data_IF_614833704777
#
_entry.id   IF_614833704777
#
_cell.length_a   1.000
_cell.length_b   1.000
_cell.length_c   1.000
_cell.angle_alpha   90.00
_cell.angle_beta   90.00
_cell.angle_gamma   90.00
#
_symmetry.space_group_name_H-M   'P 1'
#
loop_
_entity.id
_entity.type
_entity.pdbx_description
1 polymer ?
#
# COMPACT_ATOMS: atom_id res chain seq x y z
N UNK A 1 1.08 7.08 12.47
CA UNK A 1 1.52 8.98 12.85
C UNK A 1 2.47 9.54 11.60
N UNK A 2 2.56 8.78 10.86
CA UNK A 2 3.63 9.57 9.83
C UNK A 2 2.54 9.94 8.49
N UNK A 3 1.49 9.44 8.39
CA UNK A 3 0.52 9.91 7.20
C UNK A 3 -0.06 11.43 7.64
N UNK A 4 0.54 12.06 9.09
CA UNK A 4 0.04 13.25 9.02
C UNK A 4 0.85 14.54 8.75
N UNK A 5 2.38 14.04 7.81
CA UNK A 5 3.18 14.68 7.48
C UNK A 5 2.87 14.90 5.71
N UNK A 6 1.77 14.07 5.64
CA UNK A 6 1.57 14.31 3.83
C UNK A 6 0.02 15.19 4.02
N UNK A 7 0.35 16.73 3.95
CA UNK A 7 -1.21 17.30 4.50
C UNK A 7 -1.56 17.43 3.05
N UNK A 8 -2.42 17.00 2.57
CA UNK A 8 -2.90 16.66 1.11
C UNK A 8 -3.39 15.16 0.58
N UNK A 9 -4.00 15.13 -0.58
CA UNK A 9 -3.99 14.31 -1.38
C UNK A 9 -2.96 13.62 -1.85
N UNK A 10 -2.86 12.63 -1.06
CA UNK A 10 -1.71 11.43 -2.05
C UNK A 10 -2.19 10.22 -2.75
N UNK A 11 -1.11 9.29 -3.40
CA UNK A 11 -1.54 8.46 -4.20
C UNK A 11 -1.09 7.47 -2.95
N UNK A 12 -1.89 6.51 -2.46
CA UNK A 12 -1.47 5.69 -1.60
C UNK A 12 -1.68 4.05 -2.47
N UNK A 13 -0.85 3.55 -2.73
CA UNK A 13 -0.98 1.93 -3.42
C UNK A 13 -0.37 0.83 -2.54
N UNK A 14 -0.83 -0.03 -2.95
CA UNK A 14 -0.29 -1.41 -2.21
C UNK A 14 0.98 -1.95 -3.33
N UNK A 15 2.18 -2.00 -2.20
CA UNK A 15 3.22 -2.35 -3.15
C UNK A 15 3.92 -3.82 -2.13
N UNK A 16 4.92 -4.08 -3.49
CA UNK A 16 6.07 -4.86 -2.78
C UNK A 16 7.46 -4.58 -3.14
N UNK A 17 8.19 -4.52 -1.41
CA UNK A 17 9.64 -4.44 -1.64
C UNK A 17 10.25 -5.29 -2.18
N UNK A 18 10.85 -5.38 -3.03
CA UNK A 18 11.47 -6.51 -4.06
C UNK A 18 12.97 -6.62 -2.89
N UNK A 19 13.61 -6.08 -2.62
CA UNK A 19 15.01 -5.44 -2.38
C UNK A 19 15.20 -4.27 -1.89
N UNK A 20 16.13 -3.41 -1.15
CA UNK A 20 17.04 -2.55 -1.14
C UNK A 20 16.81 -1.44 -2.61
N UNK A 21 15.68 -0.51 -2.52
CA UNK A 21 15.99 0.50 -3.55
C UNK A 21 15.07 0.15 -4.85
N UNK A 22 14.37 -1.20 -4.47
CA UNK A 22 13.34 -1.50 -5.69
C UNK A 22 12.22 -1.95 -5.61
N UNK A 23 11.06 -1.42 -5.69
CA UNK A 23 9.76 -1.52 -5.36
C UNK A 23 8.98 -2.01 -5.95
N UNK A 24 7.84 -3.06 -6.31
CA UNK A 24 6.81 -3.48 -7.00
C UNK A 24 5.20 -2.63 -7.11
N UNK A 25 4.80 -1.93 -7.51
CA UNK A 25 3.75 -1.84 -7.64
C UNK A 25 2.93 -2.05 -9.03
N UNK A 26 1.47 -1.77 -8.88
CA UNK A 26 0.86 -1.54 -10.44
C UNK A 26 1.19 -2.45 -11.82
N UNK A 27 1.93 -3.73 -11.15
CA UNK A 27 2.46 -4.59 -11.66
C UNK A 27 4.27 -4.74 -12.57
N UNK A 28 4.24 -3.51 -12.03
CA UNK A 28 5.82 -2.65 -12.99
C UNK A 28 6.90 -2.65 -11.57
N UNK A 29 8.17 -2.78 -11.82
CA UNK A 29 9.25 -2.36 -10.88
C UNK A 29 9.86 -1.25 -10.90
N UNK A 30 9.94 -0.57 -9.51
CA UNK A 30 10.28 0.86 -9.90
C UNK A 30 11.77 1.00 -8.83
N UNK A 31 12.66 1.80 -9.23
CA UNK A 31 13.55 2.17 -8.47
C UNK A 31 13.44 3.32 -7.20
N UNK A 32 13.71 3.10 -6.05
CA UNK A 32 13.53 4.21 -5.16
C UNK A 32 14.41 4.18 -4.60
N UNK A 33 14.40 4.94 -3.37
CA UNK A 33 15.95 5.24 -2.62
C UNK A 33 15.84 4.79 -1.19
N UNK A 34 14.67 4.42 -0.76
CA UNK A 34 14.30 3.49 0.33
C UNK A 34 15.09 2.51 0.86
N UNK A 35 15.65 2.28 1.90
CA UNK A 35 16.08 0.62 1.88
C UNK A 35 16.16 -0.10 3.51
N UNK A 36 16.27 -1.11 3.84
CA UNK A 36 15.79 -1.71 5.35
C UNK A 36 14.85 -1.89 5.51
N UNK A 37 13.86 -2.02 4.23
CA UNK A 37 12.41 -2.92 4.22
C UNK A 37 12.64 -4.73 4.57
N UNK A 38 13.45 -4.85 3.51
CA UNK A 38 13.81 -6.71 3.47
C UNK A 38 13.17 -6.69 2.17
N UNK A 39 13.60 -8.03 1.83
CA UNK A 39 13.05 -9.10 0.65
C UNK A 39 11.60 -9.25 0.70
N UNK A 40 10.84 -9.06 -0.23
CA UNK A 40 9.38 -9.63 -0.70
C UNK A 40 8.66 -9.18 0.33
N UNK A 41 8.77 -7.93 0.89
CA UNK A 41 7.73 -7.57 2.34
C UNK A 41 6.46 -6.34 1.37
N UNK A 42 5.65 -7.09 1.62
CA UNK A 42 4.28 -5.82 1.43
C UNK A 42 4.73 -4.46 2.18
N UNK A 43 4.39 -3.37 0.98
CA UNK A 43 5.00 -2.22 1.97
C UNK A 43 3.35 -0.89 1.19
N UNK A 44 3.52 -0.10 1.44
CA UNK A 44 2.78 1.23 0.98
C UNK A 44 2.94 2.07 0.52
N UNK A 45 2.77 2.20 -0.88
CA UNK A 45 3.63 3.49 -1.88
C UNK A 45 2.93 4.73 -1.77
N UNK A 46 3.75 5.86 -1.19
CA UNK A 46 3.22 6.91 -1.93
C UNK A 46 3.76 7.89 -2.24
N UNK A 47 2.95 8.69 -3.13
CA UNK A 47 3.67 9.18 -4.49
C UNK A 47 2.76 10.52 -4.14
N UNK A 48 3.14 12.11 -4.34
CA UNK A 48 2.43 12.78 -4.26
C UNK A 48 1.85 13.42 -5.79
N UNK A 49 0.74 14.02 -6.11
CA UNK A 49 0.09 14.39 -7.35
C UNK A 49 1.15 14.99 -8.11
N UNK A 50 1.81 15.98 -7.77
CA UNK A 50 2.83 17.07 -8.17
C UNK A 50 4.08 16.59 -8.89
N UNK A 51 3.88 15.11 -8.01
CA UNK A 51 6.05 14.53 -8.54
C UNK A 51 5.40 13.32 -9.73
N UNK A 52 4.29 12.92 -9.93
CA UNK A 52 4.01 12.12 -10.97
C UNK A 52 3.90 13.21 -12.58
N UNK A 53 4.72 12.92 -13.31
CA UNK A 53 5.02 13.73 -14.41
C UNK A 53 3.81 12.45 -15.33
N UNK A 54 3.24 13.80 -16.38
CA UNK A 54 1.86 13.41 -16.81
C UNK A 54 2.27 13.69 -18.60
N UNK A 55 2.25 12.54 -19.46
CA UNK A 55 2.18 13.46 -21.18
C UNK A 55 1.87 12.22 -22.05
N UNK A 56 2.09 12.55 -22.97
CA UNK A 56 1.76 11.34 -24.35
C UNK A 56 2.40 10.25 -23.99
N UNK A 57 1.96 8.97 -24.09
CA UNK A 57 2.06 7.62 -24.42
C UNK A 57 3.51 7.60 -25.27
N UNK A 58 4.71 7.30 -24.70
CA UNK A 58 5.81 6.85 -25.34
C UNK A 58 6.45 5.79 -24.40
N UNK A 59 7.85 5.34 -25.03
CA UNK A 59 8.62 4.72 -24.79
C UNK A 59 9.67 4.80 -23.29
N UNK A 60 9.29 6.34 -22.88
CA UNK A 60 9.64 7.03 -21.29
C UNK A 60 8.79 6.85 -20.12
N UNK A 61 7.30 6.29 -20.69
CA UNK A 61 6.47 6.36 -19.56
C UNK A 61 6.50 4.81 -18.68
N UNK A 62 6.82 4.96 -17.75
CA UNK A 62 6.94 3.75 -16.52
C UNK A 62 5.28 3.06 -16.29
N UNK A 63 3.87 3.70 -16.87
CA UNK A 63 2.74 3.56 -16.61
C UNK A 63 2.20 4.01 -17.79
N UNK A 64 0.99 3.38 -18.01
CA UNK A 64 -0.03 3.76 -19.30
C UNK A 64 -1.47 3.72 -18.97
N UNK A 65 -2.00 4.70 -18.58
CA UNK A 65 -3.28 4.69 -18.61
C UNK A 65 -4.25 6.05 -19.41
N UNK A 66 -5.43 5.79 -18.97
CA UNK A 66 -6.76 6.66 -19.53
C UNK A 66 -7.18 7.78 -18.37
N UNK A 67 -6.79 9.12 -18.92
CA UNK A 67 -7.75 10.12 -18.02
C UNK A 67 -9.01 9.86 -17.93
N UNK A 68 -9.42 10.10 -16.32
CA UNK A 68 -10.98 9.95 -16.33
C UNK A 68 -11.57 11.48 -16.11
N UNK A 69 -11.26 11.80 -15.45
CA UNK A 69 -11.21 13.09 -15.04
C UNK A 69 -10.22 14.59 -15.23
N UNK A 70 -10.50 15.42 -15.59
CA UNK A 70 -9.59 16.65 -15.60
C UNK A 70 -10.40 17.68 -15.07
N UNK A 71 -9.94 18.63 -14.27
CA UNK A 71 -10.34 19.64 -13.59
C UNK A 71 -9.41 20.76 -12.93
N UNK A 72 -9.53 21.86 -13.85
CA UNK A 72 -8.75 23.19 -13.07
C UNK A 72 -8.63 23.77 -11.94
N UNK A 73 -8.09 23.95 -11.45
CA UNK A 73 -7.58 24.31 -9.80
C UNK A 73 -7.56 26.01 -9.57
N UNK A 74 -7.12 26.39 -11.14
CA UNK A 74 -6.94 27.89 -10.89
C UNK A 74 -5.78 28.39 -11.30
N UNK A 75 -4.64 27.07 -10.88
CA UNK A 75 -3.19 27.12 -11.26
C UNK A 75 -2.77 26.02 -12.06
N UNK A 76 -3.27 24.56 -11.86
CA UNK A 76 -2.71 24.03 -12.08
C UNK A 76 -3.91 22.78 -12.46
N UNK A 77 -4.13 22.02 -13.41
CA UNK A 77 -5.18 20.44 -13.44
C UNK A 77 -4.97 19.51 -12.58
N UNK A 78 -5.93 19.04 -11.98
CA UNK A 78 -6.34 17.88 -11.10
C UNK A 78 -6.76 16.81 -12.19
N UNK A 79 -6.04 15.85 -12.44
CA UNK A 79 -6.38 14.99 -13.19
C UNK A 79 -6.53 13.27 -12.44
N UNK A 80 -7.40 12.25 -13.16
CA UNK A 80 -7.61 11.14 -12.08
C UNK A 80 -7.33 10.66 -13.60
N UNK A 81 -6.13 9.69 -13.30
CA UNK A 81 -5.85 8.57 -14.54
C UNK A 81 -5.81 7.08 -13.79
N UNK A 82 -6.64 6.48 -14.62
CA UNK A 82 -6.78 5.17 -14.53
C UNK A 82 -5.79 4.10 -15.36
N UNK A 83 -4.37 3.47 -14.61
CA UNK A 83 -3.30 2.71 -14.85
C UNK A 83 -4.01 1.27 -14.29
N UNK A 84 -4.27 0.21 -15.06
CA UNK A 84 -3.78 -1.22 -14.77
C UNK A 84 -5.09 -2.10 -13.40
N UNK A 85 -6.33 -0.77 -13.34
CA UNK A 85 -7.07 -0.79 -12.33
C UNK A 85 -6.93 0.04 -10.79
N UNK A 86 -5.65 0.93 -10.76
CA UNK A 86 -5.50 1.65 -10.05
C UNK A 86 -5.57 3.34 -10.62
N UNK A 87 -6.20 4.24 -9.97
CA UNK A 87 -6.98 5.80 -9.84
C UNK A 87 -5.39 6.40 -9.36
N UNK A 88 -4.76 7.17 -10.44
CA UNK A 88 -3.91 7.73 -9.89
C UNK A 88 -4.24 9.51 -9.86
N UNK A 89 -4.06 10.10 -8.79
CA UNK A 89 -4.12 11.66 -8.94
C UNK A 89 -3.36 12.46 -9.12
N UNK A 90 -2.99 12.93 -10.33
CA UNK A 90 -1.67 14.35 -11.10
C UNK A 90 -2.09 15.12 -10.95
N UNK A 91 -1.25 16.41 -10.38
CA UNK A 91 -1.34 17.59 -10.21
C UNK A 91 -0.30 18.08 -11.80
N UNK A 92 -0.66 18.91 -13.08
CA UNK A 92 0.46 19.63 -14.12
C UNK A 92 -0.65 20.69 -14.36
N UNK A 93 0.49 21.18 -14.91
CA UNK A 93 0.24 22.29 -15.84
C UNK A 93 -0.37 21.84 -17.19
N UNK A 94 -0.14 20.48 -17.57
CA UNK A 94 -0.58 20.56 -18.69
C UNK A 94 -1.87 19.96 -18.86
N UNK A 95 -3.09 20.09 -20.06
CA UNK A 95 -4.44 19.82 -19.94
C UNK A 95 -4.02 18.32 -20.51
N UNK A 96 -4.61 17.46 -20.32
CA UNK A 96 -5.21 16.04 -20.41
C UNK A 96 -6.43 16.15 -20.90
N UNK A 97 -7.54 15.93 -22.12
CA UNK A 97 -9.01 15.28 -22.16
C UNK A 97 -8.97 13.97 -21.27
N UNK A 98 -10.15 13.98 -20.67
CA UNK A 98 -10.99 12.73 -20.38
C UNK A 98 -11.13 11.74 -21.90
N UNK A 99 -10.21 10.47 -21.44
CA UNK A 99 -10.38 9.61 -22.40
C UNK A 99 -9.30 9.14 -23.42
N UNK A 100 -8.27 10.11 -22.91
CA UNK A 100 -6.78 10.85 -23.41
C UNK A 100 -6.06 9.46 -22.82
N UNK A 101 -5.05 9.01 -23.67
CA UNK A 101 -4.14 8.02 -23.38
C UNK A 101 -3.22 8.53 -23.20
N UNK A 102 -2.24 8.59 -21.72
CA UNK A 102 -0.97 8.91 -21.41
C UNK A 102 -0.47 8.18 -20.95
N UNK A 103 0.93 8.55 -20.63
CA UNK A 103 1.73 7.84 -19.78
C UNK A 103 2.28 8.61 -18.67
N UNK A 104 2.80 7.93 -17.26
CA UNK A 104 3.14 8.35 -16.08
C UNK A 104 4.41 8.28 -15.97
N UNK A 105 5.24 9.10 -15.40
CA UNK A 105 6.35 8.67 -15.10
C UNK A 105 6.76 9.19 -13.36
N UNK A 106 7.26 8.38 -12.63
CA UNK A 106 7.87 9.14 -10.77
C UNK A 106 9.16 8.77 -11.18
N UNK A 107 10.15 9.75 -10.26
CA UNK A 107 11.25 9.73 -10.16
C UNK A 107 11.91 8.96 -8.64
N UNK A 108 12.97 8.22 -8.54
CA UNK A 108 13.17 7.56 -7.84
C UNK A 108 13.04 7.65 -6.07
N UNK A 109 13.51 9.01 -6.01
CA UNK A 109 13.19 10.39 -4.70
C UNK A 109 11.73 10.66 -4.70
N UNK A 110 10.84 10.61 -5.14
CA UNK A 110 9.59 11.13 -5.27
C UNK A 110 8.58 9.46 -4.57
N UNK A 111 9.07 8.38 -4.61
CA UNK A 111 8.68 6.86 -4.15
C UNK A 111 8.89 7.03 -2.95
N UNK A 112 7.60 7.33 -2.03
CA UNK A 112 7.85 6.84 -0.62
C UNK A 112 7.54 5.92 -0.25
N UNK A 113 8.37 5.00 0.32
CA UNK A 113 7.84 3.89 1.07
C UNK A 113 7.41 3.65 2.65
N UNK A 114 6.77 2.84 3.16
CA UNK A 114 5.89 3.08 4.18
C UNK A 114 5.43 1.25 4.37
N UNK A 115 5.78 1.53 6.09
CA UNK A 115 5.84 -0.23 6.65
C UNK A 115 3.79 -0.24 6.66
N UNK A 116 3.68 -1.44 5.92
CA UNK A 116 2.38 -1.45 6.23
C UNK A 116 2.02 -2.35 7.91
N UNK A 117 1.57 -1.18 8.30
CA UNK A 117 1.33 -1.30 9.90
C UNK A 117 -0.04 -2.53 10.01
N UNK A 118 0.08 -3.64 10.84
CA UNK A 118 -0.83 -5.07 10.49
C UNK A 118 -1.90 -4.35 11.65
N UNK A 119 -3.14 -3.86 11.19
CA UNK A 119 -3.70 -3.92 12.28
C UNK A 119 -4.43 -4.86 12.46
N UNK A 120 -3.98 -5.42 13.75
CA UNK A 120 -4.89 -6.88 14.84
C UNK A 120 -5.01 -6.33 15.96
N UNK A 121 -6.13 -7.44 16.09
CA UNK A 121 -6.96 -7.38 17.45
C UNK A 121 -6.19 -7.93 18.25
N UNK A 122 -5.38 -7.91 19.73
CA UNK A 122 -4.62 -8.24 20.32
C UNK A 122 -5.23 -8.41 21.93
N UNK A 123 -5.75 -10.03 21.81
CA UNK A 123 -6.24 -10.46 23.32
C UNK A 123 -4.75 -11.09 24.21
N UNK A 124 -5.32 -11.14 25.39
CA UNK A 124 -4.86 -12.42 26.19
C UNK A 124 -5.99 -13.43 26.10
N UNK A 125 -5.12 -14.48 26.34
CA UNK A 125 -5.66 -15.68 26.38
C UNK A 125 -4.96 -16.94 27.37
N UNK A 126 -5.74 -18.07 27.28
CA UNK A 126 -4.58 -19.25 27.91
C UNK A 126 -4.64 -20.86 27.02
N UNK A 127 -3.20 -20.97 26.77
CA UNK A 127 -3.25 -21.80 25.63
C UNK A 127 -4.26 -23.48 26.45
N UNK A 128 -4.90 -23.73 25.50
CA UNK A 128 -5.48 -25.22 25.94
C UNK A 128 -4.26 -26.12 25.56
N UNK A 129 -4.32 -26.36 24.57
CA UNK A 129 -3.26 -27.40 23.93
C UNK A 129 -2.70 -26.72 22.99
N UNK A 130 -1.45 -27.79 22.19
CA UNK A 130 -0.57 -27.00 20.94
C UNK A 130 -1.18 -26.28 19.56
N UNK A 131 -2.50 -26.42 19.36
CA UNK A 131 -3.57 -25.42 18.35
C UNK A 131 -4.55 -25.10 19.24
N UNK A 132 -5.02 -25.13 20.24
CA UNK A 132 -6.17 -24.16 20.85
C UNK A 132 -5.78 -23.51 21.80
N UNK A 133 -6.36 -22.34 21.61
CA UNK A 133 -6.84 -21.10 22.62
C UNK A 133 -7.62 -20.97 22.97
N UNK A 134 -7.93 -20.53 24.20
CA UNK A 134 -9.06 -19.61 25.25
C UNK A 134 -8.86 -18.40 24.78
N UNK A 135 -9.74 -17.86 24.45
CA UNK A 135 -9.66 -16.22 24.65
C UNK A 135 -11.15 -15.63 24.40
N UNK A 136 -11.76 -14.68 25.41
CA UNK A 136 -13.04 -14.47 25.49
C UNK A 136 -13.94 -15.00 25.78
N UNK A 137 -13.75 -16.11 26.56
CA UNK A 137 -14.53 -16.90 26.49
C UNK A 137 -15.05 -18.10 25.77
N UNK A 138 -14.60 -18.45 24.95
CA UNK A 138 -14.39 -19.31 23.87
C UNK A 138 -12.99 -19.77 23.42
N UNK A 139 -12.74 -21.30 23.31
CA UNK A 139 -11.75 -21.94 22.38
C UNK A 139 -11.93 -22.08 21.15
N UNK A 140 -10.69 -21.31 20.46
CA UNK A 140 -10.16 -21.05 18.85
C UNK A 140 -9.15 -22.23 18.83
N UNK A 141 -9.22 -22.60 17.55
CA UNK A 141 -8.28 -23.40 16.60
C UNK A 141 -6.94 -22.06 16.44
N UNK A 142 -6.02 -22.22 16.42
CA UNK A 142 -4.64 -21.60 16.66
C UNK A 142 -3.42 -22.24 15.60
N UNK A 143 -2.51 -21.63 15.17
CA UNK A 143 -1.37 -22.41 14.67
C UNK A 143 -0.86 -23.20 15.56
N UNK A 144 0.12 -24.56 15.29
CA UNK A 144 0.76 -25.06 16.09
C UNK A 144 2.28 -24.55 17.26
N UNK A 145 1.57 -24.23 18.35
CA UNK A 145 2.79 -24.09 19.21
C UNK A 145 4.05 -24.78 19.97
N UNK A 146 4.64 -24.64 19.61
CA UNK A 146 5.52 -25.89 20.03
C UNK A 146 6.49 -25.66 21.63
N UNK A 147 6.58 -26.31 22.96
CA UNK A 147 7.48 -25.68 23.56
C UNK A 147 6.29 -25.05 24.54
N UNK A 148 5.52 -24.91 24.60
CA UNK A 148 4.23 -24.42 25.94
C UNK A 148 3.61 -25.25 25.93
N UNK A 149 3.49 -25.44 27.64
CA UNK A 149 2.19 -25.85 28.26
C UNK A 149 0.84 -25.77 28.29
N UNK A 150 -0.15 -26.81 28.48
CA UNK A 150 -1.28 -26.19 28.49
C UNK A 150 -1.64 -25.10 29.58
N UNK A 151 -2.54 -24.46 29.58
CA UNK A 151 -2.28 -23.42 31.06
C UNK A 151 -1.80 -21.91 31.01
N UNK A 152 -0.65 -22.28 29.93
CA UNK A 152 0.19 -20.85 29.55
C UNK A 152 -0.54 -19.81 29.54
N UNK A 153 -0.35 -18.90 29.81
CA UNK A 153 -0.67 -17.31 29.38
C UNK A 153 -0.13 -16.67 28.73
N UNK A 154 -0.86 -16.67 26.93
CA UNK A 154 -0.83 -16.07 25.50
C UNK A 154 -1.15 -15.17 25.27
N UNK A 155 -0.44 -14.50 24.38
CA UNK A 155 -0.78 -13.25 23.71
C UNK A 155 -1.64 -13.52 22.12
N UNK A 156 -2.78 -13.48 21.98
CA UNK A 156 -3.40 -13.98 20.75
C UNK A 156 -3.75 -12.68 19.77
N UNK A 157 -3.26 -12.30 18.59
CA UNK A 157 -2.97 -11.60 17.56
C UNK A 157 -3.75 -12.23 16.51
N UNK A 158 -4.72 -11.50 16.14
CA UNK A 158 -6.11 -11.55 15.31
C UNK A 158 -5.90 -10.74 14.09
N UNK A 159 -5.63 -10.84 13.04
CA UNK A 159 -5.55 -9.90 11.65
C UNK A 159 -6.99 -9.26 11.50
N UNK A 160 -6.93 -8.30 10.75
CA UNK A 160 -8.55 -7.75 10.21
C UNK A 160 -9.04 -8.14 9.82
N UNK A 161 -8.17 -8.72 8.53
CA UNK A 161 -8.91 -9.15 7.24
C UNK A 161 -9.14 -10.94 7.43
N UNK A 162 -8.33 -11.42 8.30
CA UNK A 162 -9.13 -12.90 8.84
C UNK A 162 -10.10 -13.40 9.98
N UNK A 163 -10.63 -12.18 10.59
CA UNK A 163 -12.04 -11.95 11.22
C UNK A 163 -13.11 -12.00 10.24
N UNK A 164 -14.50 -13.59 10.47
CA UNK A 164 -15.09 -13.68 9.31
C UNK A 164 -16.24 -13.53 10.28
N UNK A 165 -17.12 -12.47 10.45
CA UNK A 165 -18.41 -12.52 11.11
C UNK A 165 -19.02 -13.39 10.19
N UNK A 166 -20.33 -14.29 11.30
CA UNK A 166 -20.66 -15.50 10.89
C UNK A 166 -22.44 -14.61 11.66
#
# INVERSE_FOLDING_TARGET
>A
AFVADFIGESNILNGTMIHDKLVRFCGTEFECVDEGFGENVPVDVVIRPEDLYIFPVSDMAQLTGVVQTSIFKGVHYEMTVLCGGYEFLVQDYHHFEVGAEVGLLVKPFDIHIMKKERVCNTFEGKLQDATHVEFLGCTFECASVEGLESGTDVKVEVDFDKVILQ
#
